data_IF_616083793369
#
_entry.id   IF_616083793369
#
_cell.length_a   1.000
_cell.length_b   1.000
_cell.length_c   1.000
_cell.angle_alpha   90.00
_cell.angle_beta   90.00
_cell.angle_gamma   90.00
#
_symmetry.space_group_name_H-M   'P 1'
#
loop_
_entity.id
_entity.type
_entity.pdbx_description
1 polymer ?
#
# COMPACT_ATOMS: atom_id res chain seq x y z
N UNK A 1 -23.67 -5.11 -2.28
CA UNK A 1 -21.71 -4.57 -2.50
C UNK A 1 -21.60 -4.51 -3.85
N UNK A 2 -20.62 -4.18 -4.44
CA UNK A 2 -20.45 -4.04 -5.91
C UNK A 2 -19.59 -5.75 -6.00
N UNK A 3 -20.04 -6.18 -7.63
CA UNK A 3 -19.11 -7.68 -7.66
C UNK A 3 -17.61 -7.60 -7.79
N UNK A 4 -17.04 -6.27 -7.87
CA UNK A 4 -15.69 -6.20 -8.04
C UNK A 4 -14.67 -5.81 -6.63
N UNK A 5 -15.84 -5.61 -5.37
CA UNK A 5 -15.39 -5.88 -3.69
C UNK A 5 -15.07 -7.03 -3.93
N UNK A 6 -15.83 -8.06 -4.17
CA UNK A 6 -15.22 -9.75 -3.29
C UNK A 6 -14.23 -9.64 -4.80
N UNK A 7 -13.88 -9.45 -5.53
CA UNK A 7 -12.70 -9.94 -6.94
C UNK A 7 -11.49 -8.95 -5.39
N UNK A 8 -12.03 -8.23 -5.31
CA UNK A 8 -11.05 -7.08 -4.75
C UNK A 8 -10.21 -8.16 -2.99
N UNK A 9 -11.21 -8.38 -2.60
CA UNK A 9 -10.97 -8.85 -1.53
C UNK A 9 -10.63 -10.57 -1.67
N UNK A 10 -10.95 -11.41 -2.72
CA UNK A 10 -10.00 -12.66 -2.78
C UNK A 10 -8.63 -12.04 -3.40
N UNK A 11 -8.41 -11.32 -3.97
CA UNK A 11 -6.97 -10.72 -4.89
C UNK A 11 -6.53 -10.18 -3.26
N UNK A 12 -7.09 -9.30 -2.20
CA UNK A 12 -6.02 -9.30 -1.05
C UNK A 12 -5.90 -10.70 -0.43
N UNK A 13 -6.59 -12.06 -0.05
CA UNK A 13 -6.23 -12.68 0.30
C UNK A 13 -5.17 -13.67 -0.16
N UNK A 14 -5.59 -13.87 -1.28
CA UNK A 14 -4.35 -14.26 -2.08
C UNK A 14 -3.11 -13.42 -1.58
N UNK A 15 -3.29 -11.84 -2.03
CA UNK A 15 -1.85 -11.65 -1.90
C UNK A 15 -1.08 -11.76 -0.39
N UNK A 16 -2.11 -11.84 0.13
CA UNK A 16 -1.53 -12.02 1.85
C UNK A 16 -0.69 -13.53 2.25
N UNK A 17 -1.61 -14.74 1.48
CA UNK A 17 -1.17 -15.92 1.71
C UNK A 17 0.26 -15.56 0.44
N UNK A 18 0.26 -15.34 -0.41
CA UNK A 18 1.66 -15.16 -1.03
C UNK A 18 2.80 -14.46 -0.50
N UNK A 19 2.56 -13.22 0.65
CA UNK A 19 3.44 -12.84 1.32
C UNK A 19 3.56 -13.67 2.52
N UNK A 20 2.69 -13.85 2.96
CA UNK A 20 2.93 -15.16 4.06
C UNK A 20 3.90 -16.52 3.92
N UNK A 21 3.63 -16.88 2.50
CA UNK A 21 4.63 -17.43 2.13
C UNK A 21 5.79 -17.48 1.91
N UNK A 22 6.00 -15.90 1.10
CA UNK A 22 7.26 -15.11 1.13
C UNK A 22 8.05 -15.09 2.50
N UNK A 23 7.32 -14.92 3.37
CA UNK A 23 7.72 -15.04 4.77
C UNK A 23 8.72 -16.03 5.40
N UNK A 24 8.13 -16.96 4.92
CA UNK A 24 8.15 -18.61 5.85
C UNK A 24 9.55 -19.01 5.27
N UNK A 25 9.26 -19.25 3.22
CA UNK A 25 9.98 -19.85 2.48
C UNK A 25 11.39 -19.15 2.13
N UNK A 26 11.43 -17.57 2.10
CA UNK A 26 12.53 -16.81 1.57
C UNK A 26 13.49 -16.35 2.53
N UNK A 27 14.47 -16.93 2.92
CA UNK A 27 15.54 -16.25 3.27
C UNK A 27 16.09 -14.96 2.76
N UNK A 28 16.13 -13.66 3.77
CA UNK A 28 16.65 -12.45 3.48
C UNK A 28 17.78 -12.91 2.76
N UNK A 29 19.07 -13.27 2.37
CA UNK A 29 19.95 -13.63 1.62
C UNK A 29 20.87 -12.98 0.48
N UNK A 30 19.88 -11.91 0.20
CA UNK A 30 20.34 -11.72 -1.64
C UNK A 30 19.11 -10.04 -1.51
N UNK A 31 19.96 -8.57 -1.69
CA UNK A 31 18.59 -8.02 -2.21
C UNK A 31 17.86 -8.04 -3.11
N UNK A 32 17.64 -9.00 -3.66
CA UNK A 32 16.78 -9.15 -4.72
C UNK A 32 15.73 -9.72 -4.01
N UNK A 33 15.97 -11.00 -2.95
CA UNK A 33 14.87 -11.66 -2.21
C UNK A 33 14.13 -10.35 -0.81
N UNK A 34 14.98 -9.86 -0.64
CA UNK A 34 14.47 -8.53 0.18
C UNK A 34 13.82 -7.51 -0.42
N UNK A 35 13.78 -7.28 -1.96
CA UNK A 35 13.31 -5.76 -2.28
C UNK A 35 12.02 -6.82 -2.76
N UNK A 36 11.81 -8.28 -3.44
CA UNK A 36 10.68 -9.26 -3.62
C UNK A 36 9.43 -9.14 -2.81
N UNK A 37 10.54 -9.39 -1.26
CA UNK A 37 9.71 -9.46 -0.22
C UNK A 37 8.68 -8.06 0.55
N UNK A 38 9.39 -7.22 0.16
CA UNK A 38 8.89 -5.83 0.52
C UNK A 38 7.72 -4.98 -0.53
N UNK A 39 8.43 -5.87 -1.97
CA UNK A 39 7.15 -5.46 -2.75
C UNK A 39 5.71 -6.13 -2.47
N UNK A 40 5.85 -7.44 -2.50
CA UNK A 40 4.95 -8.27 -1.80
C UNK A 40 3.88 -7.68 -0.55
N UNK A 41 4.93 -7.48 0.27
CA UNK A 41 4.37 -6.63 1.61
C UNK A 41 3.55 -5.51 1.32
N UNK A 42 3.94 -4.68 0.40
CA UNK A 42 3.43 -3.50 -0.10
C UNK A 42 2.14 -3.58 -0.95
N UNK A 43 2.34 -4.76 -1.91
CA UNK A 43 0.98 -4.89 -2.54
C UNK A 43 -0.25 -5.42 -1.38
N UNK A 44 0.16 -6.62 -0.64
CA UNK A 44 -0.42 -7.36 0.24
C UNK A 44 -1.23 -5.98 1.38
N UNK A 45 -0.10 -4.93 1.84
CA UNK A 45 -0.91 -3.84 3.00
C UNK A 45 -1.94 -2.90 1.65
N UNK A 46 -1.22 -2.55 0.62
CA UNK A 46 -2.11 -1.79 0.04
C UNK A 46 -3.69 -2.32 -0.45
N UNK A 47 -3.90 -3.38 -0.79
CA UNK A 47 -4.72 -4.31 -0.80
C UNK A 47 -5.70 -4.29 0.17
N UNK A 48 -5.06 -4.48 1.40
CA UNK A 48 -5.70 -4.21 2.83
C UNK A 48 -6.35 -3.66 3.36
N UNK A 49 -5.79 -1.82 3.17
CA UNK A 49 -5.81 -1.18 3.81
C UNK A 49 -6.88 -0.07 2.63
N UNK A 50 -6.78 -1.03 1.21
CA UNK A 50 -7.87 0.13 0.81
C UNK A 50 -9.32 -0.35 0.96
N UNK A 51 -9.51 -1.37 1.36
CA UNK A 51 -11.10 -1.84 1.69
C UNK A 51 -11.59 -1.31 2.71
N UNK A 52 -11.01 -1.27 3.80
CA UNK A 52 -11.69 -0.11 5.19
C UNK A 52 -11.62 1.27 4.83
N UNK A 53 -10.58 1.91 3.93
CA UNK A 53 -10.64 2.82 3.30
C UNK A 53 -12.07 3.13 2.20
N UNK A 54 -12.21 2.18 1.22
CA UNK A 54 -13.54 2.79 0.95
C UNK A 54 -14.70 2.34 1.86
N UNK A 55 -14.68 1.72 2.54
CA UNK A 55 -15.91 1.63 3.42
C UNK A 55 -16.38 2.83 4.16
N UNK A 56 -15.20 3.27 4.71
CA UNK A 56 -15.74 4.54 5.38
C UNK A 56 -15.93 5.57 4.67
N UNK A 57 -15.07 5.90 3.26
CA UNK A 57 -15.61 6.71 1.96
C UNK A 57 -16.92 6.79 1.33
N UNK A 58 -17.73 5.03 1.49
CA UNK A 58 -18.48 4.77 0.67
C UNK A 58 -19.67 5.20 2.04
N UNK A 59 -19.31 4.86 3.29
CA UNK A 59 -20.50 5.60 4.22
C UNK A 59 -20.92 7.58 4.34
N UNK A 60 -19.92 7.76 3.54
CA UNK A 60 -20.09 9.28 3.39
C UNK A 60 -20.08 9.77 2.05
N UNK A 61 -20.28 9.10 0.93
CA UNK A 61 -20.70 9.65 -0.33
C UNK A 61 -22.05 9.53 -0.34
N UNK A 62 -22.90 10.21 -1.69
CA UNK A 62 -24.20 10.23 -2.18
C UNK A 62 -24.46 9.33 -3.13
N UNK A 63 -25.64 8.85 -3.17
CA UNK A 63 -25.52 7.29 -4.07
C UNK A 63 -25.59 7.65 -5.51
N UNK A 64 -25.42 8.65 -5.86
CA UNK A 64 -24.63 9.31 -7.13
C UNK A 64 -23.47 8.85 -7.76
N UNK A 65 -22.61 8.71 -6.34
CA UNK A 65 -21.23 8.28 -7.12
C UNK A 65 -20.66 6.78 -7.53
N UNK A 66 -19.53 7.35 -8.42
CA UNK A 66 -19.49 6.04 -9.21
C UNK A 66 -17.89 5.04 -8.24
N UNK A 67 -19.23 4.33 -8.07
CA UNK A 67 -18.01 3.05 -6.79
C UNK A 67 -17.03 2.68 -7.13
N UNK A 68 -16.84 2.25 -8.83
CA UNK A 68 -14.95 2.42 -9.27
C UNK A 68 -14.41 3.21 -8.68
N UNK A 69 -14.29 4.30 -9.21
CA UNK A 69 -13.86 5.57 -9.09
C UNK A 69 -13.77 5.87 -7.86
N UNK A 70 -14.77 5.51 -6.74
CA UNK A 70 -14.11 5.74 -5.22
C UNK A 70 -13.53 4.34 -4.35
N UNK A 71 -13.23 3.19 -5.46
CA UNK A 71 -12.62 2.06 -5.04
C UNK A 71 -10.80 2.36 -5.25
N UNK A 72 -10.74 2.99 -6.45
CA UNK A 72 -9.43 3.63 -7.40
C UNK A 72 -8.94 4.55 -6.31
N UNK A 73 -9.81 5.47 -6.04
CA UNK A 73 -9.54 6.59 -5.02
C UNK A 73 -8.96 6.23 -4.25
N UNK A 74 -9.45 5.24 -3.20
CA UNK A 74 -9.14 3.99 -1.81
C UNK A 74 -7.75 3.80 -1.95
N UNK A 75 -7.89 3.17 -3.16
CA UNK A 75 -6.05 2.27 -3.37
C UNK A 75 -5.41 2.96 -3.72
N UNK A 76 -5.29 4.47 -4.03
CA UNK A 76 -3.98 5.24 -4.07
C UNK A 76 -3.71 5.48 -2.76
N UNK A 77 -4.93 6.25 -1.70
CA UNK A 77 -4.44 6.36 -0.42
C UNK A 77 -4.31 5.38 0.24
N UNK A 78 -4.37 4.63 0.57
CA UNK A 78 -4.15 3.10 0.44
C UNK A 78 -2.47 2.61 -0.11
N UNK A 79 -2.20 2.93 -0.98
CA UNK A 79 -0.25 2.82 -1.61
C UNK A 79 0.01 4.03 -1.05
N UNK A 80 -0.07 4.62 -0.80
CA UNK A 80 0.82 6.23 -0.13
C UNK A 80 0.76 5.43 1.03
N UNK A 81 -0.32 5.22 1.98
CA UNK A 81 -0.04 4.55 3.36
C UNK A 81 0.89 3.67 3.52
N UNK A 82 0.63 2.64 2.91
CA UNK A 82 1.81 1.91 2.67
C UNK A 82 3.43 1.63 2.21
N UNK A 83 3.45 2.41 1.53
CA UNK A 83 4.78 3.80 1.21
C UNK A 83 5.46 3.76 2.37
N UNK A 84 4.81 4.33 3.29
CA UNK A 84 5.34 4.81 4.33
C UNK A 84 6.64 3.69 5.50
N UNK A 85 5.56 2.22 5.67
CA UNK A 85 5.46 1.25 6.36
C UNK A 85 6.82 0.79 5.79
N UNK A 86 6.48 0.52 4.08
CA UNK A 86 7.50 -0.39 3.37
C UNK A 86 8.99 0.04 3.50
N UNK A 87 8.60 1.44 2.74
CA UNK A 87 9.68 2.52 2.74
C UNK A 87 10.94 2.29 4.03
N UNK A 88 10.19 2.61 4.58
CA UNK A 88 10.78 2.63 6.64
C UNK A 88 11.12 1.55 6.73
N UNK A 89 10.77 0.45 6.20
CA UNK A 89 10.96 -1.09 6.44
C UNK A 89 12.79 -1.09 5.68
N UNK A 90 12.18 -0.75 4.02
CA UNK A 90 13.56 -1.26 3.61
C UNK A 90 14.65 -0.14 3.57
N UNK A 91 14.81 0.83 4.40
CA UNK A 91 15.53 1.72 5.06
C UNK A 91 16.22 1.15 5.81
N UNK A 92 15.58 0.35 6.63
CA UNK A 92 16.40 -0.80 7.81
C UNK A 92 16.71 -1.72 7.51
N UNK A 93 16.45 -2.80 6.40
CA UNK A 93 16.84 -3.54 5.90
C UNK A 93 17.93 -3.53 4.90
N UNK A 94 18.26 -2.46 4.40
CA UNK A 94 19.64 -2.26 3.71
C UNK A 94 20.52 -1.61 4.72
N UNK A 95 20.10 -1.48 6.37
CA UNK A 95 20.78 -0.77 7.17
C UNK A 95 21.61 0.97 6.81
N UNK A 96 20.51 1.50 5.64
CA UNK A 96 20.68 2.89 5.52
C UNK A 96 20.27 3.77 6.31
N UNK A 97 19.57 3.32 7.77
CA UNK A 97 18.83 4.42 8.29
C UNK A 97 19.10 5.54 9.15
N UNK A 98 19.35 6.41 8.73
CA UNK A 98 20.17 7.22 9.27
C UNK A 98 19.55 8.25 9.28
N UNK A 99 19.47 9.91 10.16
CA UNK A 99 18.84 10.62 10.37
C UNK A 99 18.01 11.73 9.09
N UNK A 100 19.69 11.23 8.38
CA UNK A 100 19.60 12.18 7.16
C UNK A 100 19.03 11.29 6.23
N UNK A 101 18.64 9.67 5.66
CA UNK A 101 17.69 9.39 4.76
C UNK A 101 16.41 8.98 5.43
N UNK A 102 16.35 9.19 6.61
CA UNK A 102 14.88 9.46 6.93
C UNK A 102 14.36 10.78 7.11
N UNK A 103 14.55 11.91 7.07
CA UNK A 103 14.68 12.95 6.87
C UNK A 103 14.42 13.37 5.21
N UNK A 104 15.53 12.76 4.41
CA UNK A 104 15.15 12.98 2.88
C UNK A 104 13.53 11.44 2.21
N UNK A 105 13.90 10.85 3.09
CA UNK A 105 12.58 9.68 2.75
C UNK A 105 10.92 10.70 3.32
N UNK A 106 11.33 11.24 4.26
CA UNK A 106 9.82 11.83 4.65
C UNK A 106 9.94 13.16 3.65
N UNK A 107 10.32 13.98 3.07
CA UNK A 107 10.44 14.80 2.16
C UNK A 107 9.69 13.71 0.67
N UNK A 108 10.60 12.99 0.56
CA UNK A 108 9.77 12.48 -0.40
C UNK A 108 8.21 12.10 -0.67
N UNK A 109 7.93 11.49 0.95
CA UNK A 109 7.04 11.27 1.27
C UNK A 109 5.62 12.29 1.44
N UNK A 110 6.23 13.62 1.42
CA UNK A 110 5.15 15.08 1.85
C UNK A 110 4.97 15.36 0.30
N UNK A 111 6.35 14.74 -0.59
CA UNK A 111 5.93 15.66 -2.68
C UNK A 111 5.11 13.99 -3.24
N UNK A 112 5.21 12.95 -2.62
CA UNK A 112 4.22 11.96 -3.36
C UNK A 112 2.67 12.50 -2.52
N UNK A 113 2.95 12.83 -1.39
CA UNK A 113 1.07 13.28 -0.83
C UNK A 113 0.87 14.44 -1.46
N UNK A 114 1.42 16.09 -1.75
CA UNK A 114 1.06 16.88 -2.34
C UNK A 114 0.63 16.94 -3.37
N UNK A 115 1.66 15.38 -4.38
CA UNK A 115 0.82 15.77 -5.59
C UNK A 115 -0.44 14.15 -5.93
N UNK A 116 -0.57 13.70 -4.76
CA UNK A 116 -1.32 12.56 -4.69
C UNK A 116 -2.94 13.33 -4.82
N UNK A 117 -2.99 14.97 -3.50
CA UNK A 117 -3.43 15.82 -3.27
C UNK A 117 -3.83 16.69 -4.42
N UNK A 118 -3.11 16.95 -5.07
CA UNK A 118 -3.05 17.22 -6.52
C UNK A 118 -4.13 16.69 -7.55
N UNK A 119 -3.47 15.41 -7.54
CA UNK A 119 -4.25 14.44 -8.71
C UNK A 119 -6.00 13.92 -7.79
N UNK A 120 -5.92 14.30 -7.02
CA UNK A 120 -7.43 13.93 -6.59
C UNK A 120 -8.54 15.19 -6.48
N UNK A 121 -8.20 16.33 -6.92
CA UNK A 121 -9.30 17.05 -7.70
C UNK A 121 -9.79 16.84 -8.62
#
# INVERSE_FOLDING_TARGET
MPGFIYTAIIATVALLALWISALINTAPNSPRNILAFLATLFAALTSLLSLPIYAWKYKRASELVNLRLLYRRSLKWAAFTSLCITGLMALKAFNVLTAINAGLFAILYLAVFLQLKRSGR
#
